data_IF_509298577490
#
_entry.id   IF_509298577490
#
_cell.length_a   1.000
_cell.length_b   1.000
_cell.length_c   1.000
_cell.angle_alpha   90.00
_cell.angle_beta   90.00
_cell.angle_gamma   90.00
#
_symmetry.space_group_name_H-M   'P 1'
#
loop_
_entity.id
_entity.type
_entity.pdbx_description
1 polymer ?
#
# COMPACT_ATOMS: atom_id res chain seq x y z
N UNK A 1 -10.54 -7.09 5.62
CA UNK A 1 -10.79 -8.82 5.44
C UNK A 1 -10.24 -10.32 6.90
N UNK A 2 -9.70 -10.10 7.48
CA UNK A 2 -9.33 -10.77 8.40
C UNK A 2 -10.85 -10.68 9.34
N UNK A 3 -11.22 -10.30 10.01
CA UNK A 3 -12.42 -10.33 10.83
C UNK A 3 -13.47 -10.96 10.06
N UNK A 4 -14.01 -10.57 8.72
CA UNK A 4 -14.87 -11.26 8.29
C UNK A 4 -14.41 -12.68 7.29
N UNK A 5 -13.81 -13.16 7.29
CA UNK A 5 -12.76 -14.64 6.96
C UNK A 5 -13.35 -15.06 8.17
N UNK A 6 -12.87 -14.72 9.46
CA UNK A 6 -13.31 -15.43 10.92
C UNK A 6 -15.22 -15.66 10.92
N UNK A 7 -15.61 -14.43 11.12
CA UNK A 7 -16.97 -14.03 11.68
C UNK A 7 -17.97 -14.72 10.28
N UNK A 8 -17.34 -14.87 9.13
CA UNK A 8 -18.14 -15.20 7.94
C UNK A 8 -19.49 -14.13 7.71
N UNK A 9 -19.58 -12.94 8.05
CA UNK A 9 -20.49 -12.23 8.06
C UNK A 9 -19.74 -10.83 7.18
N UNK A 10 -20.88 -10.97 5.47
CA UNK A 10 -20.13 -10.36 4.62
C UNK A 10 -21.12 -8.87 4.03
N UNK A 11 -22.16 -8.74 5.19
CA UNK A 11 -23.33 -7.79 5.35
C UNK A 11 -22.86 -5.80 5.12
N UNK A 12 -22.89 -5.91 4.23
CA UNK A 12 -23.18 -4.03 4.44
C UNK A 12 -23.20 -3.17 5.20
N UNK A 13 -24.69 -3.86 6.16
CA UNK A 13 -24.90 -3.30 7.48
C UNK A 13 -24.29 -2.86 8.68
N UNK A 14 -23.17 -4.15 8.71
CA UNK A 14 -22.67 -4.38 9.59
C UNK A 14 -21.20 -3.10 9.31
N UNK A 15 -21.23 -3.19 8.33
CA UNK A 15 -19.83 -1.40 8.19
C UNK A 15 -20.62 -0.83 7.79
N UNK A 16 -21.50 -0.16 7.89
CA UNK A 16 -22.30 1.03 8.30
C UNK A 16 -22.51 1.38 9.46
N UNK A 17 -23.00 -0.01 10.38
CA UNK A 17 -23.00 0.31 11.78
C UNK A 17 -21.24 0.39 12.22
N UNK A 18 -20.46 -0.02 11.64
CA UNK A 18 -18.96 0.38 12.90
C UNK A 18 -18.58 1.42 12.11
N UNK A 19 -19.30 2.18 10.79
CA UNK A 19 -19.05 3.38 10.56
C UNK A 19 -19.55 4.43 11.78
N UNK A 20 -21.04 4.12 12.01
CA UNK A 20 -21.39 5.20 12.40
C UNK A 20 -20.96 5.05 13.90
N UNK A 21 -20.94 3.63 14.94
CA UNK A 21 -20.33 3.69 15.62
C UNK A 21 -18.36 4.28 15.83
N UNK A 22 -17.91 4.47 14.84
CA UNK A 22 -16.64 5.48 15.00
C UNK A 22 -17.22 7.00 14.66
N UNK A 23 -18.03 6.96 13.71
CA UNK A 23 -18.26 8.97 14.35
C UNK A 23 -18.49 9.22 15.40
N UNK A 24 -19.52 8.28 16.10
CA UNK A 24 -20.04 8.73 17.50
C UNK A 24 -18.56 8.89 18.45
N UNK A 25 -18.12 7.66 18.64
CA UNK A 25 -16.63 7.89 19.00
C UNK A 25 -15.81 9.10 18.97
N UNK A 26 -15.86 9.38 18.15
CA UNK A 26 -14.68 10.20 17.34
C UNK A 26 -15.63 11.45 17.75
N UNK A 27 -16.41 12.06 18.15
CA UNK A 27 -17.42 12.76 18.31
C UNK A 27 -17.37 12.80 19.92
N UNK A 28 -17.04 11.76 20.29
CA UNK A 28 -16.75 12.01 22.15
C UNK A 28 -15.84 12.57 22.91
N UNK A 29 -14.90 13.98 23.28
CA UNK A 29 -13.66 14.68 23.91
C UNK A 29 -13.84 13.54 25.32
N UNK A 30 -14.01 12.85 25.82
CA UNK A 30 -13.59 11.26 26.68
C UNK A 30 -12.48 10.57 25.31
N UNK A 31 -12.82 10.07 24.46
CA UNK A 31 -12.18 9.39 23.98
C UNK A 31 -10.66 9.82 23.11
N UNK A 32 -11.22 10.98 23.11
CA UNK A 32 -9.91 11.61 22.50
C UNK A 32 -8.70 12.12 23.56
N UNK A 33 -9.45 12.35 24.69
CA UNK A 33 -8.34 12.17 25.95
C UNK A 33 -7.71 11.22 26.16
N UNK A 34 -8.30 9.67 26.36
CA UNK A 34 -8.09 8.58 26.46
C UNK A 34 -6.92 8.11 25.57
N UNK A 35 -7.41 8.62 23.94
CA UNK A 35 -5.56 8.19 22.98
C UNK A 35 -4.92 9.63 23.41
N UNK A 36 -5.13 10.13 23.39
CA UNK A 36 -3.51 10.98 24.16
C UNK A 36 -3.06 10.74 25.14
N UNK A 37 -3.48 10.14 26.36
CA UNK A 37 -2.67 9.50 27.62
C UNK A 37 -2.16 8.26 26.93
N UNK A 38 -2.01 8.13 25.51
CA UNK A 38 -1.27 6.27 25.27
C UNK A 38 -0.35 7.10 24.84
N UNK A 39 1.18 6.12 25.83
CA UNK A 39 2.53 6.40 25.32
C UNK A 39 2.68 6.00 24.03
N UNK A 40 3.68 7.16 23.61
CA UNK A 40 4.44 7.49 21.80
C UNK A 40 5.07 5.95 21.80
N UNK A 41 5.46 4.86 22.68
CA UNK A 41 5.93 3.61 22.53
C UNK A 41 4.79 2.76 21.94
N UNK A 42 3.44 2.68 22.69
CA UNK A 42 2.44 1.46 22.38
C UNK A 42 2.26 2.68 21.32
N UNK A 43 1.89 3.36 20.72
CA UNK A 43 1.26 3.72 19.12
C UNK A 43 2.20 3.45 18.44
N UNK A 44 3.97 3.53 18.25
CA UNK A 44 4.81 3.20 17.60
C UNK A 44 4.93 1.68 17.58
N UNK A 45 4.73 0.76 18.68
CA UNK A 45 4.48 -0.61 18.63
C UNK A 45 3.20 -0.79 17.12
N UNK A 46 1.94 -0.09 17.87
CA UNK A 46 0.47 -0.70 16.88
C UNK A 46 1.23 -0.36 15.73
N UNK A 47 2.11 0.98 15.17
CA UNK A 47 2.52 1.25 13.72
C UNK A 47 3.33 0.34 13.15
N UNK A 48 4.17 -0.12 13.90
CA UNK A 48 5.29 -1.14 13.39
C UNK A 48 4.52 -2.30 12.80
N UNK A 49 3.41 -2.90 13.51
CA UNK A 49 2.34 -4.19 13.32
C UNK A 49 1.75 -3.63 11.78
N UNK A 50 1.16 -2.43 11.83
CA UNK A 50 0.26 -2.31 10.34
C UNK A 50 1.25 -2.36 9.46
N UNK A 51 2.34 -1.37 9.52
CA UNK A 51 2.93 -1.23 8.46
C UNK A 51 3.84 -2.53 7.95
N UNK A 52 4.23 -3.27 8.92
CA UNK A 52 4.48 -4.60 8.83
C UNK A 52 3.81 -5.84 8.36
N UNK A 53 2.54 -5.77 8.53
CA UNK A 53 1.16 -6.17 7.73
C UNK A 53 0.86 -5.67 6.41
N UNK A 54 1.08 -4.39 6.03
CA UNK A 54 0.51 -3.87 4.46
C UNK A 54 2.24 -4.33 3.95
N UNK A 55 3.34 -4.24 4.23
CA UNK A 55 4.56 -4.57 3.93
C UNK A 55 4.41 -5.97 3.53
N UNK A 56 3.93 -6.92 4.26
CA UNK A 56 3.68 -8.34 4.02
C UNK A 56 2.32 -8.87 2.61
N UNK A 57 1.53 -7.87 3.01
CA UNK A 57 0.15 -7.64 1.90
C UNK A 57 0.87 -7.55 0.68
N UNK A 58 1.89 -6.69 0.65
CA UNK A 58 2.75 -6.02 -0.85
C UNK A 58 3.13 -7.44 -1.52
N UNK A 59 3.96 -8.46 -0.72
CA UNK A 59 5.37 -8.84 -0.94
C UNK A 59 4.30 -10.54 -1.28
N UNK A 60 3.14 -10.81 -0.62
CA UNK A 60 1.86 -11.41 -0.98
C UNK A 60 1.57 -11.25 -2.22
N UNK A 61 0.94 -9.97 -3.15
CA UNK A 61 0.48 -9.97 -4.13
C UNK A 61 1.90 -9.68 -4.78
N UNK A 62 3.21 -9.54 -4.74
CA UNK A 62 4.33 -9.84 -6.11
C UNK A 62 4.20 -10.87 -5.90
N UNK A 63 4.47 -11.89 -5.12
CA UNK A 63 4.53 -13.47 -4.87
C UNK A 63 3.48 -14.11 -5.85
N UNK A 64 2.18 -13.64 -6.56
CA UNK A 64 1.23 -13.63 -7.73
C UNK A 64 2.36 -13.43 -8.93
N UNK A 65 2.93 -12.64 -9.14
CA UNK A 65 3.48 -12.39 -10.45
C UNK A 65 4.48 -13.61 -11.05
N UNK A 66 4.23 -13.63 -12.00
CA UNK A 66 5.46 -14.77 -12.95
C UNK A 66 6.70 -13.83 -13.21
N UNK A 67 7.56 -14.45 -12.37
CA UNK A 67 9.22 -13.71 -12.30
C UNK A 67 9.80 -14.90 -13.35
N UNK A 68 9.62 -16.00 -13.58
CA UNK A 68 10.23 -17.12 -14.27
C UNK A 68 9.91 -16.88 -15.95
N UNK A 69 8.83 -16.82 -16.00
CA UNK A 69 8.71 -16.77 -17.30
C UNK A 69 8.67 -15.42 -18.28
N UNK A 70 8.69 -14.51 -17.48
CA UNK A 70 9.24 -12.51 -17.72
C UNK A 70 10.27 -12.03 -17.09
N UNK A 71 11.22 -11.71 -17.19
CA UNK A 71 12.56 -11.53 -16.96
C UNK A 71 12.66 -9.77 -16.34
N UNK A 72 11.90 -9.30 -17.47
CA UNK A 72 11.30 -7.73 -16.88
C UNK A 72 10.57 -7.59 -15.64
N UNK A 73 9.75 -8.62 -15.63
CA UNK A 73 8.82 -8.35 -14.41
C UNK A 73 9.68 -8.17 -13.14
N UNK A 74 10.85 -9.09 -13.03
CA UNK A 74 11.75 -9.06 -11.51
C UNK A 74 12.42 -7.50 -11.73
N UNK A 75 13.09 -7.11 -13.20
CA UNK A 75 13.67 -5.60 -13.22
C UNK A 75 12.83 -4.71 -12.93
N UNK A 76 11.40 -4.75 -13.04
CA UNK A 76 10.83 -3.62 -12.98
C UNK A 76 10.22 -3.35 -11.31
N UNK A 77 10.49 -4.47 -10.98
CA UNK A 77 10.43 -4.33 -9.57
C UNK A 77 11.20 -3.79 -8.66
N UNK A 78 12.67 -4.37 -9.16
CA UNK A 78 13.80 -3.95 -8.43
C UNK A 78 14.22 -2.34 -8.61
N UNK A 79 13.89 -1.88 -9.63
CA UNK A 79 14.27 -0.28 -9.88
C UNK A 79 13.18 0.18 -9.77
N UNK A 80 12.07 -0.28 -9.31
CA UNK A 80 10.79 0.87 -8.85
C UNK A 80 11.13 0.80 -7.70
N UNK A 81 11.38 0.13 -6.50
CA UNK A 81 11.44 -0.39 -5.21
C UNK A 81 13.24 0.63 -5.11
N UNK A 82 13.85 0.36 -5.84
CA UNK A 82 15.05 1.66 -5.71
C UNK A 82 14.93 2.76 -5.72
N UNK A 83 14.18 3.22 -7.10
CA UNK A 83 13.65 4.61 -7.13
C UNK A 83 12.88 5.05 -6.00
N UNK A 84 12.16 4.37 -5.34
CA UNK A 84 10.75 4.59 -4.30
C UNK A 84 11.73 4.82 -2.97
N UNK A 85 12.71 4.16 -2.63
CA UNK A 85 14.04 4.58 -1.42
C UNK A 85 14.33 6.03 -1.92
N UNK A 86 14.67 6.58 -3.01
CA UNK A 86 15.59 7.81 -3.16
C UNK A 86 15.08 8.88 -1.90
N UNK A 87 14.11 8.89 -1.62
CA UNK A 87 13.36 10.70 -0.54
C UNK A 87 14.33 9.86 0.75
N UNK A 88 14.70 8.59 1.40
CA UNK A 88 14.95 8.01 2.15
C UNK A 88 16.42 7.66 2.05
N UNK A 89 17.50 7.19 1.40
CA UNK A 89 18.37 7.53 0.95
C UNK A 89 19.09 8.55 0.81
N UNK A 90 18.32 8.90 -0.39
CA UNK A 90 19.25 10.75 -0.54
C UNK A 90 18.13 12.03 -0.41
N UNK A 91 18.58 12.17 0.81
CA UNK A 91 17.48 13.69 0.92
C UNK A 91 17.86 15.01 0.27
N UNK A 92 19.14 14.52 -0.01
CA UNK A 92 19.93 15.61 -0.69
C UNK A 92 19.38 16.55 -2.52
N UNK A 93 18.78 15.32 -2.92
CA UNK A 93 18.65 15.05 -4.53
C UNK A 93 17.37 16.33 -4.88
N UNK A 94 16.69 16.77 -3.78
CA UNK A 94 15.79 17.77 -3.56
C UNK A 94 16.77 18.91 -4.19
N UNK A 95 17.92 19.36 -3.89
CA UNK A 95 18.90 20.54 -4.35
C UNK A 95 18.68 20.32 -5.67
N UNK A 96 18.45 19.41 -6.43
CA UNK A 96 18.75 19.26 -7.88
C UNK A 96 17.67 19.48 -8.67
N UNK A 97 16.36 19.68 -8.09
CA UNK A 97 15.27 19.69 -8.75
C UNK A 97 14.05 20.95 -8.65
N UNK A 98 12.96 21.52 -9.79
CA UNK A 98 12.70 22.18 -10.01
C UNK A 98 11.20 22.33 -8.13
N UNK A 99 10.88 23.61 -7.60
CA UNK A 99 9.93 23.81 -6.34
C UNK A 99 8.80 23.25 -6.71
N UNK A 100 8.39 23.07 -8.31
CA UNK A 100 6.71 22.46 -8.26
C UNK A 100 6.78 21.22 -8.23
N UNK A 101 7.70 20.42 -8.15
CA UNK A 101 7.82 18.47 -8.14
C UNK A 101 8.12 18.02 -6.35
N UNK A 102 8.76 18.97 -5.66
CA UNK A 102 9.04 18.58 -4.42
C UNK A 102 8.36 18.07 -3.36
N UNK A 103 7.23 18.10 -3.50
CA UNK A 103 6.08 16.99 -2.62
C UNK A 103 5.83 15.80 -3.35
N UNK A 104 6.16 15.70 -4.67
CA UNK A 104 5.45 14.48 -5.22
C UNK A 104 6.71 13.82 -4.64
N UNK A 105 8.21 13.92 -4.88
CA UNK A 105 9.59 13.59 -5.07
C UNK A 105 9.49 12.60 -3.44
N UNK A 106 9.18 13.95 -2.54
CA UNK A 106 9.44 13.37 -1.37
C UNK A 106 8.26 11.65 -0.85
N UNK A 107 6.96 11.63 -1.71
CA UNK A 107 6.72 10.82 -1.57
C UNK A 107 6.90 9.20 -2.26
N UNK A 108 8.36 8.78 -1.48
CA UNK A 108 8.58 7.13 -2.28
C UNK A 108 7.77 6.54 -2.93
N UNK A 109 6.44 6.37 -2.18
CA UNK A 109 5.54 5.74 -2.93
C UNK A 109 4.61 6.19 -3.80
N UNK A 110 5.25 7.10 -4.17
CA UNK A 110 4.27 7.87 -5.92
C UNK A 110 5.21 7.75 -6.53
N UNK A 111 7.03 7.74 -5.97
CA UNK A 111 7.78 7.67 -6.90
C UNK A 111 8.22 6.27 -7.72
N UNK A 112 8.07 5.45 -6.01
CA UNK A 112 7.73 3.77 -6.98
C UNK A 112 6.96 3.36 -8.02
N UNK A 113 5.17 3.87 -7.64
CA UNK A 113 4.31 4.02 -8.49
C UNK A 113 4.30 3.94 -9.80
N UNK A 114 4.84 5.41 -9.92
CA UNK A 114 5.10 6.13 -11.50
C UNK A 114 6.11 5.20 -11.55
N UNK A 115 7.30 5.13 -11.23
CA UNK A 115 8.40 4.37 -11.98
C UNK A 115 7.86 2.90 -12.27
N UNK A 116 7.47 2.13 -11.66
CA UNK A 116 6.51 0.59 -12.16
C UNK A 116 5.94 1.04 -13.13
N UNK A 117 4.82 1.51 -13.17
CA UNK A 117 3.92 1.84 -13.74
C UNK A 117 5.00 1.96 -15.48
N UNK A 118 5.80 3.18 -15.48
CA UNK A 118 6.39 3.44 -16.55
C UNK A 118 7.35 2.55 -17.19
N UNK A 119 8.02 1.92 -16.54
CA UNK A 119 8.70 0.51 -16.51
C UNK A 119 7.73 -0.41 -17.20
N UNK A 120 6.69 -0.91 -16.31
CA UNK A 120 5.81 -1.97 -17.00
C UNK A 120 5.17 -1.67 -18.20
N UNK A 121 5.17 -0.32 -19.00
CA UNK A 121 4.48 -0.31 -19.79
C UNK A 121 5.22 0.16 -21.27
N UNK A 122 6.98 0.06 -20.84
CA UNK A 122 7.93 0.75 -21.39
C UNK A 122 8.40 -0.69 -21.90
N UNK A 123 8.64 -1.97 -20.51
CA UNK A 123 9.32 -3.27 -20.96
C UNK A 123 8.40 -4.45 -21.58
N UNK A 124 6.95 -4.10 -21.09
CA UNK A 124 6.25 -5.08 -21.58
C UNK A 124 5.22 -4.97 -22.72
N UNK A 125 4.87 -3.65 -22.28
CA UNK A 125 4.06 -3.01 -23.21
C UNK A 125 2.72 -3.02 -23.04
N UNK A 126 1.81 -2.51 -23.65
CA UNK A 126 0.47 -2.60 -23.24
C UNK A 126 -0.04 -3.77 -23.89
N UNK A 127 0.48 -5.30 -23.44
CA UNK A 127 -0.50 -6.06 -23.82
C UNK A 127 -1.10 -6.59 -22.61
N UNK A 128 -2.77 -6.42 -23.22
CA UNK A 128 -3.79 -7.03 -22.40
C UNK A 128 -3.39 -8.45 -21.87
N UNK A 129 -2.30 -8.60 -20.99
CA UNK A 129 -2.59 -9.94 -20.25
C UNK A 129 -3.39 -10.39 -19.54
N UNK A 130 -4.58 -10.78 -20.32
CA UNK A 130 -6.33 -10.85 -19.36
C UNK A 130 -5.84 -12.02 -18.92
N UNK A 131 -4.64 -13.08 -18.73
CA UNK A 131 -4.20 -13.62 -17.92
C UNK A 131 -4.17 -13.44 -16.57
N UNK A 132 -3.09 -12.33 -16.34
CA UNK A 132 -3.05 -11.55 -14.83
C UNK A 132 -4.59 -10.64 -14.50
N UNK A 133 -5.38 -9.99 -15.28
CA UNK A 133 -6.24 -9.76 -15.23
C UNK A 133 -7.73 -10.50 -14.46
N UNK A 134 -7.27 -11.46 -14.99
CA UNK A 134 -7.82 -13.25 -14.66
C UNK A 134 -7.68 -13.41 -13.42
N UNK A 135 -6.43 -13.76 -13.33
CA UNK A 135 -6.17 -14.09 -11.91
C UNK A 135 -5.87 -13.19 -10.51
N UNK A 136 -5.73 -11.93 -11.04
CA UNK A 136 -6.06 -10.63 -10.24
C UNK A 136 -7.06 -10.65 -9.71
N UNK A 137 -8.28 -11.15 -10.56
CA UNK A 137 -9.83 -11.02 -10.09
C UNK A 137 -10.15 -12.76 -9.56
N UNK A 138 -9.48 -13.87 -10.11
CA UNK A 138 -9.84 -14.39 -9.13
C UNK A 138 -8.99 -14.57 -7.78
N UNK A 139 -7.74 -13.96 -7.33
CA UNK A 139 -7.15 -13.71 -6.04
C UNK A 139 -8.46 -12.44 -5.73
N UNK A 140 -9.46 -11.51 -5.96
CA UNK A 140 -9.84 -10.92 -5.20
C UNK A 140 -11.59 -11.53 -5.11
N UNK A 141 -11.86 -12.66 -5.90
CA UNK A 141 -12.81 -13.04 -5.70
C UNK A 141 -12.43 -14.90 -4.58
N UNK A 142 -11.27 -14.86 -4.07
CA UNK A 142 -11.05 -15.99 -3.21
C UNK A 142 -11.25 -15.21 -2.07
N UNK A 143 -11.87 -14.05 -1.80
CA UNK A 143 -11.45 -13.04 -0.24
C UNK A 143 -13.02 -13.05 -0.15
#
# INVERSE_FOLDING_TARGET
MGLVAVTGIKSRYVCVAGGVILVVLGLLPKMAALIESLPTVVLGGAGLVMFGMVAATGIRILSGVDFKGNRHNAMIVAVSIGIGMIPLIAPNFKQWMPHAIHSLIESGILLASISAVLLNLFLNGAKHDEQAVIDAAKQAEAH
#
